data_IF_747481051199
#
_entry.id   IF_747481051199
#
_cell.length_a   1.000
_cell.length_b   1.000
_cell.length_c   1.000
_cell.angle_alpha   90.00
_cell.angle_beta   90.00
_cell.angle_gamma   90.00
#
_symmetry.space_group_name_H-M   'P 1'
#
loop_
_entity.id
_entity.type
_entity.pdbx_description
1 polymer ?
#
# COMPACT_ATOMS: atom_id res chain seq x y z
N UNK A 1 44.08 -7.26 -20.56
CA UNK A 1 43.88 -8.22 -21.78
C UNK A 1 42.27 -7.76 -22.31
N UNK A 2 42.66 -6.46 -23.77
CA UNK A 2 41.15 -5.93 -23.83
C UNK A 2 40.30 -7.16 -24.77
N UNK A 3 39.21 -7.92 -23.73
CA UNK A 3 38.22 -8.09 -24.75
C UNK A 3 37.48 -7.68 -25.86
N UNK A 4 37.94 -7.72 -27.25
CA UNK A 4 37.54 -7.32 -28.22
C UNK A 4 36.30 -8.34 -28.08
N UNK A 5 34.86 -7.45 -27.85
CA UNK A 5 34.01 -8.38 -28.59
C UNK A 5 33.58 -8.63 -30.00
N UNK A 6 33.06 -9.64 -30.85
CA UNK A 6 32.50 -9.39 -32.25
C UNK A 6 31.36 -8.40 -32.19
N UNK A 7 31.35 -7.72 -33.07
CA UNK A 7 30.29 -7.09 -33.43
C UNK A 7 28.65 -7.35 -32.86
N UNK A 8 28.48 -8.94 -33.43
CA UNK A 8 27.21 -9.54 -32.84
C UNK A 8 27.52 -9.54 -31.25
N UNK A 9 28.09 -10.18 -30.69
CA UNK A 9 28.03 -10.13 -29.29
C UNK A 9 28.22 -8.78 -28.81
N UNK A 10 28.34 -7.53 -29.05
CA UNK A 10 28.09 -5.87 -28.83
C UNK A 10 26.29 -5.74 -29.18
N UNK A 11 26.06 -6.10 -30.35
CA UNK A 11 24.29 -5.73 -30.29
C UNK A 11 23.92 -6.98 -29.02
N UNK A 12 24.21 -8.12 -29.61
CA UNK A 12 22.95 -8.78 -28.11
C UNK A 12 23.26 -8.24 -26.88
N UNK A 13 24.72 -7.97 -26.27
CA UNK A 13 24.55 -7.19 -25.16
C UNK A 13 23.87 -6.21 -24.94
N UNK A 14 23.90 -4.97 -25.82
CA UNK A 14 23.30 -3.72 -25.62
C UNK A 14 21.64 -4.25 -25.74
N UNK A 15 21.15 -5.11 -26.51
CA UNK A 15 19.78 -5.02 -26.72
C UNK A 15 19.17 -6.29 -24.95
N UNK A 16 20.05 -7.16 -24.70
CA UNK A 16 19.86 -7.45 -23.35
C UNK A 16 19.98 -6.68 -22.18
N UNK A 17 20.80 -5.50 -22.45
CA UNK A 17 21.06 -4.22 -21.22
C UNK A 17 19.58 -3.55 -21.05
N UNK A 18 19.22 -3.42 -22.59
CA UNK A 18 17.99 -2.48 -22.85
C UNK A 18 16.58 -3.59 -22.46
N UNK A 19 16.31 -4.74 -22.74
CA UNK A 19 15.17 -5.41 -21.93
C UNK A 19 15.68 -5.54 -20.67
N UNK A 20 16.78 -5.67 -19.87
CA UNK A 20 16.78 -5.74 -18.60
C UNK A 20 16.42 -4.28 -17.49
N UNK A 21 16.64 -3.24 -18.29
CA UNK A 21 15.97 -1.65 -18.02
C UNK A 21 14.77 -1.89 -18.00
N UNK A 22 13.89 -2.39 -19.03
CA UNK A 22 12.97 -2.44 -19.23
C UNK A 22 11.75 -3.32 -18.35
N UNK A 23 12.73 -3.96 -18.37
CA UNK A 23 12.21 -5.05 -17.10
C UNK A 23 11.96 -4.56 -15.78
N UNK A 24 13.53 -4.22 -15.26
CA UNK A 24 13.41 -3.58 -14.14
C UNK A 24 12.58 -2.57 -13.53
N UNK A 25 12.63 -1.53 -14.74
CA UNK A 25 11.20 -0.46 -14.97
C UNK A 25 9.73 -0.25 -14.48
N UNK A 26 9.50 -1.98 -14.98
CA UNK A 26 8.06 -2.38 -14.98
C UNK A 26 7.66 -2.78 -14.21
N UNK A 27 9.12 -4.08 -13.10
CA UNK A 27 9.01 -3.93 -11.86
C UNK A 27 8.78 -2.73 -10.71
N UNK A 28 9.57 -2.08 -10.84
CA UNK A 28 9.50 -0.89 -10.15
C UNK A 28 8.24 -0.07 -10.28
N UNK A 29 7.43 0.18 -11.45
CA UNK A 29 5.77 0.87 -11.43
C UNK A 29 5.22 0.33 -10.54
N UNK A 30 4.94 -1.13 -11.24
CA UNK A 30 3.71 -2.12 -10.69
C UNK A 30 3.87 -2.15 -9.44
N UNK A 31 5.16 -2.39 -8.67
CA UNK A 31 5.11 -2.17 -7.00
C UNK A 31 4.72 -1.15 -6.54
N UNK A 32 5.12 0.20 -7.39
CA UNK A 32 4.44 1.48 -6.79
C UNK A 32 3.19 1.57 -6.74
N UNK A 33 2.74 0.95 -8.11
CA UNK A 33 1.02 0.79 -8.02
C UNK A 33 0.29 0.30 -7.40
N UNK A 34 0.88 -1.53 -7.06
CA UNK A 34 0.17 -2.09 -6.14
C UNK A 34 0.07 -1.78 -4.81
N UNK A 35 1.39 -0.77 -4.37
CA UNK A 35 1.43 -0.15 -2.95
C UNK A 35 0.05 0.97 -2.95
N UNK A 36 -0.21 1.98 -3.67
CA UNK A 36 -1.12 2.89 -3.88
C UNK A 36 -2.37 2.11 -4.02
N UNK A 37 -2.96 1.66 -4.72
CA UNK A 37 -3.87 0.82 -5.03
C UNK A 37 -4.62 0.43 -3.49
N UNK A 38 -3.23 -0.48 -2.73
CA UNK A 38 -3.87 -0.97 -1.24
C UNK A 38 -3.80 0.08 -0.27
N UNK A 39 -3.07 0.87 -0.16
CA UNK A 39 -3.24 2.13 0.70
C UNK A 39 -4.89 2.71 0.52
N UNK A 40 -5.54 3.03 -0.90
CA UNK A 40 -6.49 3.27 -1.31
C UNK A 40 -7.70 2.50 -0.84
N UNK A 41 -7.33 1.21 -1.20
CA UNK A 41 -8.20 0.21 -0.55
C UNK A 41 -8.62 -0.04 0.82
N UNK A 42 -7.66 0.14 1.47
CA UNK A 42 -7.61 0.26 3.04
C UNK A 42 -8.19 1.67 3.58
N UNK A 43 -7.50 2.82 2.89
CA UNK A 43 -8.69 4.00 3.12
C UNK A 43 -10.07 3.59 2.90
N UNK A 44 -10.25 3.23 2.03
CA UNK A 44 -12.29 3.04 2.03
C UNK A 44 -12.66 2.22 2.82
N UNK A 45 -11.99 0.66 3.13
CA UNK A 45 -12.15 0.21 4.66
C UNK A 45 -12.65 0.84 5.80
N UNK A 46 -11.25 1.39 5.84
CA UNK A 46 -11.71 2.64 7.06
C UNK A 46 -12.79 3.45 7.13
N UNK A 47 -12.82 4.31 5.94
CA UNK A 47 -14.35 5.13 5.95
C UNK A 47 -15.54 4.36 6.04
N UNK A 48 -15.36 3.09 5.43
CA UNK A 48 -16.98 2.35 5.67
C UNK A 48 -17.42 1.87 7.08
N UNK A 49 -15.80 1.42 7.99
CA UNK A 49 -16.07 1.23 9.33
C UNK A 49 -15.99 2.51 9.92
N UNK A 50 -15.69 3.34 9.95
CA UNK A 50 -16.16 4.66 10.69
C UNK A 50 -17.51 5.23 10.34
N UNK A 51 -18.09 5.04 9.25
CA UNK A 51 -19.80 4.99 8.76
C UNK A 51 -20.78 4.20 9.47
N UNK A 52 -19.95 3.01 9.73
CA UNK A 52 -20.41 1.79 10.21
C UNK A 52 -21.17 1.96 12.08
N UNK A 53 -19.86 2.44 12.28
CA UNK A 53 -19.25 2.92 13.79
C UNK A 53 -20.47 4.11 14.26
N UNK A 54 -20.31 5.03 13.78
CA UNK A 54 -21.34 6.26 13.46
C UNK A 54 -22.59 6.08 13.15
N UNK A 55 -22.88 5.23 12.74
CA UNK A 55 -24.16 4.82 12.42
C UNK A 55 -24.93 3.44 13.74
N UNK A 56 -23.95 2.73 14.42
CA UNK A 56 -24.05 2.02 15.32
C UNK A 56 -24.46 2.78 16.61
N UNK A 57 -23.61 4.20 16.51
CA UNK A 57 -23.85 4.97 17.93
C UNK A 57 -24.99 5.40 17.80
N UNK A 58 -25.36 5.96 17.12
CA UNK A 58 -26.54 7.11 16.40
C UNK A 58 -27.64 6.19 16.76
N UNK A 59 -27.48 5.12 16.07
CA UNK A 59 -29.19 4.22 16.24
C UNK A 59 -29.24 3.30 17.41
N UNK A 60 -28.23 3.41 18.36
CA UNK A 60 -28.45 2.72 19.60
C UNK A 60 -28.38 4.05 20.81
N UNK A 61 -28.72 5.40 20.69
CA UNK A 61 -28.26 6.16 21.64
C UNK A 61 -27.30 6.36 21.92
N UNK A 62 -26.18 5.79 21.95
CA UNK A 62 -24.88 5.59 22.75
C UNK A 62 -24.30 6.81 22.90
N UNK A 63 -24.13 6.78 24.55
CA UNK A 63 -23.11 8.27 24.77
C UNK A 63 -21.85 8.05 24.69
N UNK A 64 -21.27 8.77 23.95
CA UNK A 64 -19.49 8.83 23.34
C UNK A 64 -18.74 8.50 24.61
N UNK A 65 -19.01 8.75 26.13
CA UNK A 65 -18.36 8.41 26.78
C UNK A 65 -18.86 7.08 27.60
N UNK A 66 -19.66 6.21 27.13
CA UNK A 66 -20.34 5.22 27.70
C UNK A 66 -18.90 3.85 26.95
N UNK A 67 -18.44 3.65 27.81
CA UNK A 67 -16.83 2.52 27.35
C UNK A 67 -17.33 0.98 27.25
N UNK A 68 -17.88 0.69 27.92
CA UNK A 68 -18.14 -0.82 27.52
C UNK A 68 -19.59 -0.77 26.26
N UNK A 69 -20.41 -0.03 26.69
CA UNK A 69 -21.15 -0.04 25.13
C UNK A 69 -20.42 0.50 23.72
N UNK A 70 -19.34 0.68 23.70
CA UNK A 70 -18.52 0.57 22.93
C UNK A 70 -17.76 -0.34 22.95
N UNK A 71 -16.93 -0.91 23.71
CA UNK A 71 -15.97 -2.18 24.30
C UNK A 71 -17.07 -3.50 22.88
N UNK A 72 -18.24 -3.35 23.68
CA UNK A 72 -18.87 -5.09 22.92
C UNK A 72 -19.21 -3.96 21.24
N UNK A 73 -19.21 -2.90 20.61
CA UNK A 73 -19.01 -2.39 19.21
C UNK A 73 -17.64 -3.01 18.73
N UNK A 74 -16.37 -2.98 19.31
CA UNK A 74 -15.18 -3.27 19.04
C UNK A 74 -14.92 -4.70 18.28
N UNK A 75 -16.10 -5.77 19.23
CA UNK A 75 -15.41 -7.36 19.03
C UNK A 75 -16.25 -7.53 17.66
N UNK A 76 -17.11 -6.37 17.29
CA UNK A 76 -17.54 -6.63 15.67
C UNK A 76 -16.33 -6.17 14.57
N UNK A 77 -15.21 -6.02 14.93
CA UNK A 77 -13.93 -6.17 14.14
C UNK A 77 -12.85 -7.03 14.22
N UNK A 78 -11.72 -6.52 13.54
CA UNK A 78 -10.66 -7.32 13.84
C UNK A 78 -10.06 -7.03 14.89
N UNK A 79 -8.93 -7.44 15.49
CA UNK A 79 -8.28 -7.31 17.05
C UNK A 79 -7.23 -6.55 16.76
N UNK A 80 -7.20 -6.20 15.49
CA UNK A 80 -6.18 -4.88 15.27
C UNK A 80 -6.33 -3.85 14.55
N UNK A 81 -8.03 -3.16 14.68
CA UNK A 81 -8.77 -2.29 14.71
C UNK A 81 -8.48 -1.33 16.18
N UNK A 82 -7.79 -0.38 15.60
CA UNK A 82 -7.76 0.63 16.17
C UNK A 82 -9.37 1.87 16.15
N UNK A 83 -9.87 2.05 17.44
CA UNK A 83 -10.84 2.85 17.27
C UNK A 83 -10.70 3.66 18.60
N UNK A 84 -10.80 5.06 17.99
CA UNK A 84 -10.65 6.38 19.14
C UNK A 84 -11.85 7.44 18.41
N UNK A 85 -12.60 7.83 19.31
CA UNK A 85 -13.45 9.01 19.26
C UNK A 85 -13.16 10.38 19.90
N UNK A 86 -12.74 11.56 19.79
CA UNK A 86 -12.48 12.54 19.38
C UNK A 86 -13.32 13.47 19.55
N UNK A 87 -13.43 14.25 20.47
CA UNK A 87 -14.22 16.03 20.09
C UNK A 87 -14.00 16.78 19.15
N UNK A 88 -14.50 18.15 18.88
CA UNK A 88 -14.48 18.86 18.31
C UNK A 88 -12.89 19.66 18.84
N UNK A 89 -12.71 19.61 19.84
CA UNK A 89 -11.52 19.86 20.90
C UNK A 89 -10.19 19.45 20.70
N UNK A 90 -10.27 18.07 20.52
CA UNK A 90 -8.93 17.12 20.40
C UNK A 90 -9.39 16.49 21.48
N UNK A 91 -10.08 16.44 22.31
CA UNK A 91 -9.80 15.66 23.81
C UNK A 91 -10.70 14.39 22.98
N UNK A 92 -9.50 13.04 23.49
CA UNK A 92 -10.23 11.89 23.55
C UNK A 92 -11.20 10.98 24.22
N UNK A 93 -12.24 10.70 24.15
CA UNK A 93 -13.47 10.58 24.42
C UNK A 93 -13.66 9.01 24.94
N UNK A 94 -13.18 8.40 23.84
CA UNK A 94 -13.30 6.34 23.96
C UNK A 94 -11.76 6.38 22.98
N UNK A 95 -11.00 5.40 23.62
CA UNK A 95 -10.07 4.40 22.69
C UNK A 95 -10.34 3.07 23.03
N UNK A 96 -10.32 2.17 22.53
CA UNK A 96 -9.87 0.85 22.46
C UNK A 96 -9.01 0.00 23.15
N UNK A 97 -7.69 0.81 23.49
CA UNK A 97 -6.45 0.69 23.23
C UNK A 97 -6.26 0.70 24.94
N UNK A 98 -6.05 1.96 25.21
CA UNK A 98 -5.79 3.03 26.05
C UNK A 98 -6.24 3.41 26.97
N UNK A 99 -5.98 3.87 28.20
CA UNK A 99 -7.31 4.82 28.75
C UNK A 99 -7.37 6.16 28.27
N UNK A 100 -8.07 6.64 27.78
CA UNK A 100 -8.62 8.18 27.62
C UNK A 100 -8.05 8.94 28.51
N UNK A 101 -7.75 9.16 29.69
CA UNK A 101 -7.47 9.99 30.75
C UNK A 101 -5.80 9.83 31.06
N UNK A 102 -5.17 8.97 30.10
CA UNK A 102 -4.01 9.39 29.75
C UNK A 102 -3.43 9.60 28.59
N UNK A 103 -4.41 9.54 27.68
CA UNK A 103 -4.10 10.63 26.45
C UNK A 103 -3.62 11.51 26.03
N UNK A 104 -2.37 12.63 25.55
CA UNK A 104 -2.62 14.08 24.85
C UNK A 104 -3.64 14.28 24.20
N UNK A 105 -3.95 15.49 24.28
CA UNK A 105 -4.57 16.01 22.90
C UNK A 105 -4.61 16.00 21.66
N UNK A 106 -5.72 15.50 20.71
CA UNK A 106 -5.19 14.45 19.62
C UNK A 106 -5.59 15.68 18.29
N UNK A 107 -5.84 17.25 18.74
CA UNK A 107 -6.05 18.00 17.53
C UNK A 107 -5.16 18.42 16.79
N UNK A 108 -3.52 17.84 17.31
CA UNK A 108 -2.59 18.56 16.13
C UNK A 108 -2.22 17.47 14.97
N UNK A 109 -3.32 16.19 15.58
CA UNK A 109 -2.64 14.94 14.78
C UNK A 109 -3.13 15.20 12.99
N UNK A 110 -2.31 14.59 12.28
CA UNK A 110 -2.33 15.14 10.99
C UNK A 110 -3.65 14.77 10.44
N UNK A 111 -3.93 13.58 10.33
CA UNK A 111 -5.66 12.61 10.16
C UNK A 111 -6.52 13.55 10.62
N UNK A 112 -6.69 14.40 11.71
CA UNK A 112 -7.27 14.85 12.60
C UNK A 112 -7.51 16.29 11.74
N UNK A 113 -6.02 17.09 11.64
CA UNK A 113 -6.71 18.62 10.89
C UNK A 113 -7.23 18.17 9.24
N UNK A 114 -6.99 17.48 8.89
CA UNK A 114 -7.59 17.07 7.52
C UNK A 114 -8.82 16.93 7.69
N UNK A 115 -9.20 16.12 8.28
CA UNK A 115 -10.52 16.00 8.74
C UNK A 115 -11.44 17.10 9.22
N UNK A 116 -10.47 18.08 9.72
CA UNK A 116 -11.39 19.65 10.20
C UNK A 116 -11.47 20.13 8.90
N UNK A 117 -10.54 20.27 8.22
CA UNK A 117 -10.42 20.76 7.02
C UNK A 117 -11.65 20.46 5.67
N UNK A 118 -11.12 19.20 5.77
CA UNK A 118 -12.00 18.10 4.34
C UNK A 118 -13.37 17.23 4.78
N UNK A 119 -13.88 17.37 5.65
CA UNK A 119 -14.35 16.11 6.49
C UNK A 119 -13.69 14.88 6.78
N UNK A 120 -13.25 14.58 5.90
CA UNK A 120 -12.06 13.24 6.24
C UNK A 120 -10.29 13.58 6.14
N UNK A 121 -9.79 12.49 6.41
CA UNK A 121 -8.14 12.42 6.28
C UNK A 121 -7.20 11.32 6.80
N UNK A 122 -6.82 11.06 6.05
CA UNK A 122 -5.66 9.60 6.47
C UNK A 122 -4.20 10.04 6.71
N UNK A 123 -3.31 9.70 7.46
CA UNK A 123 -2.41 9.63 7.14
C UNK A 123 -1.33 8.32 7.77
N UNK A 124 -0.58 7.77 7.10
CA UNK A 124 0.13 6.99 7.95
C UNK A 124 1.61 7.68 8.59
N UNK A 125 1.65 6.96 10.06
CA UNK A 125 2.49 7.80 10.90
C UNK A 125 3.14 6.13 11.97
N UNK A 126 4.39 6.31 12.60
CA UNK A 126 4.46 5.51 13.82
C UNK A 126 3.56 5.60 14.61
N UNK A 127 3.03 4.82 15.72
CA UNK A 127 2.33 5.05 16.91
C UNK A 127 3.54 5.41 18.15
N UNK A 128 2.46 6.42 18.76
CA UNK A 128 4.10 6.40 19.87
C UNK A 128 3.83 5.76 21.18
N UNK A 129 2.77 4.61 20.85
CA UNK A 129 2.36 4.05 22.25
C UNK A 129 3.33 2.00 21.73
N UNK A 130 3.15 1.94 20.37
CA UNK A 130 3.67 0.85 20.01
C UNK A 130 5.00 0.11 19.43
N UNK A 131 5.24 1.66 18.90
CA UNK A 131 6.37 1.95 18.11
C UNK A 131 5.53 1.01 16.71
N UNK A 132 4.68 0.40 15.72
CA UNK A 132 4.13 -0.05 14.82
C UNK A 132 3.67 1.24 13.98
N UNK A 133 3.98 0.97 12.72
CA UNK A 133 3.30 2.02 11.47
C UNK A 133 1.82 1.95 11.35
N UNK A 134 1.03 2.69 11.28
CA UNK A 134 -0.10 2.16 11.04
C UNK A 134 -0.61 3.12 10.13
N UNK A 135 -1.90 2.83 9.13
CA UNK A 135 -2.55 4.04 8.35
C UNK A 135 -3.76 4.50 9.59
N UNK A 136 -3.17 5.51 9.72
CA UNK A 136 -4.50 6.31 10.69
C UNK A 136 -5.62 7.04 9.38
N UNK A 137 -7.16 6.89 9.97
CA UNK A 137 -8.23 7.57 9.10
C UNK A 137 -9.26 8.08 10.07
N UNK A 138 -9.44 9.35 10.11
CA UNK A 138 -10.66 10.52 10.60
C UNK A 138 -11.43 10.74 10.02
N UNK A 139 -12.70 11.01 10.31
CA UNK A 139 -13.82 11.34 9.65
C UNK A 139 -14.92 11.88 10.48
N UNK A 140 -14.97 13.55 10.51
CA UNK A 140 -16.07 14.32 10.90
C UNK A 140 -17.08 14.21 11.18
N UNK A 141 -18.27 13.68 12.03
CA UNK A 141 -19.69 14.08 11.94
C UNK A 141 -20.19 15.17 12.42
N UNK A 142 -21.44 15.39 11.91
CA UNK A 142 -22.47 16.30 12.61
C UNK A 142 -22.62 16.51 13.81
N UNK A 143 -22.58 15.43 14.57
CA UNK A 143 -22.22 15.76 16.05
C UNK A 143 -21.31 16.05 16.73
N UNK A 144 -20.21 16.98 16.13
CA UNK A 144 -19.00 17.60 16.74
C UNK A 144 -18.26 16.65 17.27
N UNK A 145 -17.79 15.51 16.86
CA UNK A 145 -17.07 14.38 16.72
C UNK A 145 -16.15 14.18 15.71
N UNK A 146 -14.80 13.50 15.72
CA UNK A 146 -14.42 12.91 14.97
C UNK A 146 -14.61 11.27 15.50
N UNK A 147 -14.69 10.35 14.19
CA UNK A 147 -14.13 8.58 14.54
C UNK A 147 -12.77 9.03 13.63
N UNK A 148 -11.91 8.13 15.02
CA UNK A 148 -10.72 7.72 14.24
C UNK A 148 -10.51 6.83 14.57
N UNK A 149 -10.15 5.71 13.04
CA UNK A 149 -9.90 4.07 13.20
C UNK A 149 -8.35 4.12 12.65
N UNK A 150 -7.92 3.19 13.10
CA UNK A 150 -6.55 2.76 12.42
C UNK A 150 -6.09 1.34 12.38
N UNK A 151 -5.33 0.78 11.20
CA UNK A 151 -4.55 -0.66 11.31
C UNK A 151 -3.48 -0.65 10.85
N UNK A 152 -2.61 -1.55 11.48
CA UNK A 152 -1.44 -2.04 11.28
C UNK A 152 -0.79 -1.91 10.01
N UNK A 153 -0.36 -1.03 9.04
CA UNK A 153 0.15 -0.27 8.07
C UNK A 153 1.08 -1.90 7.30
N UNK A 154 1.61 -2.30 7.60
CA UNK A 154 2.79 -2.73 7.39
C UNK A 154 2.45 -4.20 6.78
N UNK A 155 1.35 -5.09 8.39
CA UNK A 155 0.75 -6.03 8.18
C UNK A 155 0.05 -6.23 7.19
N UNK A 156 -0.77 -5.31 7.01
CA UNK A 156 -2.28 -5.21 6.14
C UNK A 156 -1.07 -5.73 4.68
N UNK A 157 -0.39 -4.37 4.37
CA UNK A 157 0.48 -4.56 3.27
C UNK A 157 1.09 -5.87 2.74
N UNK A 158 2.20 -6.56 3.71
CA UNK A 158 2.59 -7.77 3.26
C UNK A 158 2.15 -8.74 3.31
N UNK A 159 0.47 -9.12 3.81
CA UNK A 159 -0.30 -9.93 3.56
C UNK A 159 -0.61 -10.07 2.30
N UNK A 160 -1.21 -8.57 1.62
CA UNK A 160 -1.36 -8.73 0.08
C UNK A 160 -0.50 -8.68 -0.98
N UNK A 161 0.61 -8.58 -0.35
CA UNK A 161 2.07 -8.34 -1.30
C UNK A 161 2.43 -10.08 -1.74
N UNK A 162 2.55 -10.81 -0.84
CA UNK A 162 2.75 -12.15 -0.99
C UNK A 162 1.51 -12.95 -1.89
N UNK A 163 0.42 -12.40 -2.03
CA UNK A 163 -0.89 -13.24 -2.87
C UNK A 163 -0.77 -12.99 -4.13
N UNK A 164 0.30 -11.92 -4.22
CA UNK A 164 0.25 -11.50 -5.81
C UNK A 164 1.56 -11.90 -6.56
N UNK A 165 2.71 -12.60 -6.36
CA UNK A 165 4.02 -12.67 -6.62
C UNK A 165 3.84 -13.69 -8.07
N UNK A 166 2.48 -14.17 -8.65
CA UNK A 166 2.23 -14.70 -9.77
C UNK A 166 2.83 -13.33 -10.86
N UNK A 167 2.65 -12.16 -10.84
CA UNK A 167 2.68 -11.04 -11.20
C UNK A 167 4.54 -10.94 -12.19
N UNK A 168 5.02 -10.99 -11.40
CA UNK A 168 6.71 -10.76 -10.85
C UNK A 168 7.60 -12.21 -11.49
N UNK A 169 6.77 -13.70 -11.44
CA UNK A 169 7.29 -14.53 -12.14
C UNK A 169 6.76 -14.58 -13.53
N UNK A 170 5.92 -14.15 -13.97
CA UNK A 170 5.05 -13.44 -15.38
C UNK A 170 6.12 -12.70 -15.91
N UNK A 171 6.68 -11.68 -15.41
CA UNK A 171 7.96 -10.80 -15.73
C UNK A 171 9.05 -11.04 -15.97
N UNK A 172 9.79 -11.72 -14.82
CA UNK A 172 11.00 -12.47 -15.29
C UNK A 172 10.51 -13.64 -16.32
N UNK A 173 9.53 -14.87 -16.49
CA UNK A 173 9.71 -15.53 -17.30
C UNK A 173 9.63 -15.21 -18.82
N UNK A 174 8.53 -14.07 -18.53
CA UNK A 174 8.69 -13.50 -20.17
C UNK A 174 9.79 -12.84 -20.16
N UNK A 175 11.34 -12.38 -19.80
CA UNK A 175 12.19 -12.05 -19.88
C UNK A 175 13.72 -12.90 -20.17
N UNK A 176 13.47 -14.23 -19.34
CA UNK A 176 14.05 -15.02 -20.12
C UNK A 176 13.84 -15.80 -21.38
N UNK A 177 12.36 -15.52 -21.89
CA UNK A 177 12.42 -15.93 -23.28
C UNK A 177 12.44 -15.10 -24.27
N UNK A 178 12.44 -13.55 -23.73
CA UNK A 178 12.78 -12.97 -24.67
C UNK A 178 14.27 -12.89 -24.91
N UNK A 179 15.14 -13.02 -23.90
CA UNK A 179 16.67 -13.11 -24.29
C UNK A 179 16.71 -14.32 -25.43
N UNK A 180 16.50 -15.44 -24.88
CA UNK A 180 16.06 -16.83 -25.18
C UNK A 180 15.77 -16.63 -27.03
N UNK A 181 14.83 -15.92 -27.32
CA UNK A 181 14.44 -15.74 -28.81
C UNK A 181 15.10 -14.70 -29.31
N UNK A 182 16.20 -13.89 -28.60
CA UNK A 182 17.25 -12.65 -29.52
C UNK A 182 17.85 -13.45 -29.60
N UNK A 183 18.52 -14.02 -29.21
CA UNK A 183 20.05 -15.32 -29.15
C UNK A 183 19.49 -16.15 -30.29
N UNK A 184 18.47 -16.59 -30.22
CA UNK A 184 18.26 -17.96 -31.60
C UNK A 184 17.80 -16.89 -33.03
N UNK A 185 17.31 -15.85 -32.68
CA UNK A 185 17.41 -15.02 -33.81
C UNK A 185 18.87 -14.76 -34.48
N UNK A 186 19.60 -14.18 -33.35
CA UNK A 186 20.42 -13.24 -33.85
C UNK A 186 21.74 -14.45 -34.22
N UNK A 187 21.79 -15.49 -34.14
CA UNK A 187 22.28 -17.18 -34.40
C UNK A 187 21.64 -17.01 -36.35
N UNK A 188 20.19 -17.07 -36.21
CA UNK A 188 20.14 -17.53 -37.39
C UNK A 188 19.88 -16.30 -38.36
N UNK A 189 19.96 -15.25 -38.63
CA UNK A 189 20.84 -14.28 -39.09
C UNK A 189 21.90 -14.30 -39.72
N UNK A 190 23.04 -14.75 -39.05
CA UNK A 190 24.56 -14.62 -38.89
C UNK A 190 24.63 -15.80 -39.82
N UNK A 191 23.75 -16.71 -40.01
CA UNK A 191 24.21 -17.60 -40.50
C UNK A 191 24.01 -17.69 -41.98
N UNK A 192 22.92 -16.95 -42.38
CA UNK A 192 22.19 -16.87 -43.90
C UNK A 192 23.06 -15.37 -44.20
N UNK A 193 23.79 -14.20 -43.44
CA UNK A 193 24.71 -13.49 -43.84
C UNK A 193 25.92 -14.27 -44.54
N UNK A 194 26.37 -15.44 -43.72
CA UNK A 194 27.56 -15.70 -44.04
C UNK A 194 27.38 -17.19 -45.30
N UNK A 195 26.21 -17.41 -45.81
CA UNK A 195 26.06 -18.07 -47.06
C UNK A 195 26.13 -17.00 -48.32
N UNK A 196 25.34 -16.01 -47.87
CA UNK A 196 24.86 -15.09 -48.82
C UNK A 196 26.85 -14.68 -48.86
N UNK A 197 27.53 -14.08 -48.46
CA UNK A 197 29.22 -13.95 -48.75
C UNK A 197 30.32 -14.91 -49.05
N UNK A 198 29.14 -16.47 -49.49
CA UNK A 198 30.34 -17.30 -49.80
C UNK A 198 29.57 -17.95 -51.35
N UNK A 199 28.09 -17.01 -51.84
CA UNK A 199 27.81 -16.99 -53.28
C UNK A 199 28.34 -15.39 -53.88
N UNK A 200 28.72 -14.52 -53.37
CA UNK A 200 29.27 -13.07 -54.39
C UNK A 200 30.60 -13.70 -54.24
#
# INVERSE_FOLDING_TARGET
MKFRLSYRKKILLYFSVLIAIFTVGIILFEQQQIRYERTRSLENMLDDNADFINRYIKGQNIALSNSSQLDELTTYFSDNLLLTIIDKTGVVMYDNLLDEETMTNHIDRPEIQKAMDFGKGSNIRMSDSNRIRYLYYAKSYNGGYFIRVALPYEVEVRQFLNSKNSFMYFIIIFFIVSVLMMFYFANKFSQSIKELKEFA
#
